data_IF_979598516476
#
_entry.id   IF_979598516476
#
_cell.length_a   1.000
_cell.length_b   1.000
_cell.length_c   1.000
_cell.angle_alpha   90.00
_cell.angle_beta   90.00
_cell.angle_gamma   90.00
#
_symmetry.space_group_name_H-M   'P 1'
#
loop_
_entity.id
_entity.type
_entity.pdbx_description
1 polymer ?
#
# COMPACT_ATOMS: atom_id res chain seq x y z
N UNK A 1 3.86 1.70 21.99
CA UNK A 1 5.17 2.13 20.60
C UNK A 1 5.26 1.23 19.34
N UNK A 2 5.04 1.35 18.50
CA UNK A 2 5.46 0.38 17.17
C UNK A 2 7.33 -0.05 17.60
N UNK A 3 7.78 -1.21 17.23
CA UNK A 3 9.20 -1.47 17.41
C UNK A 3 9.53 -0.99 16.49
N UNK A 4 10.80 -0.65 16.85
CA UNK A 4 11.67 0.34 15.65
C UNK A 4 12.05 -0.83 14.44
N UNK A 5 11.95 -2.38 14.19
CA UNK A 5 12.04 -2.89 13.03
C UNK A 5 10.67 -2.73 12.18
N UNK A 6 9.12 -2.19 12.65
CA UNK A 6 8.61 -1.66 11.99
C UNK A 6 8.63 -0.12 11.06
N UNK A 7 9.36 0.49 11.50
CA UNK A 7 9.88 1.47 10.58
C UNK A 7 10.91 1.55 10.10
N UNK A 8 11.63 0.41 10.38
CA UNK A 8 13.04 -0.25 9.44
C UNK A 8 12.45 -0.11 7.78
N UNK A 9 11.25 -0.57 8.06
CA UNK A 9 11.01 -1.16 6.43
C UNK A 9 9.57 0.26 5.88
N UNK A 10 9.49 1.58 6.62
CA UNK A 10 8.63 2.24 6.36
C UNK A 10 9.86 3.69 5.91
N UNK A 11 9.57 4.86 5.00
CA UNK A 11 10.16 5.84 4.94
C UNK A 11 9.70 7.13 6.17
N UNK A 12 9.10 6.15 7.44
CA UNK A 12 9.02 7.45 7.88
C UNK A 12 9.99 7.28 9.30
N UNK A 13 10.18 8.46 9.61
CA UNK A 13 11.01 8.50 10.99
C UNK A 13 10.61 7.84 12.44
N UNK A 14 11.58 6.65 13.24
CA UNK A 14 11.18 6.27 14.49
C UNK A 14 10.26 7.36 15.46
N UNK A 15 9.69 7.05 16.12
CA UNK A 15 9.27 7.64 17.27
C UNK A 15 8.08 8.91 17.00
N UNK A 16 7.21 8.71 16.17
CA UNK A 16 6.39 9.83 15.80
C UNK A 16 5.20 9.71 16.53
N UNK A 17 5.08 11.37 17.22
CA UNK A 17 4.27 11.78 18.14
C UNK A 17 2.80 11.43 17.99
N UNK A 18 2.28 10.87 19.03
CA UNK A 18 0.55 10.33 18.43
C UNK A 18 -0.51 11.62 17.95
N UNK A 19 0.10 12.84 18.20
CA UNK A 19 -0.55 14.04 17.72
C UNK A 19 -0.30 14.00 16.10
N UNK A 20 0.22 13.35 15.43
CA UNK A 20 0.70 13.48 14.33
C UNK A 20 -0.13 12.42 13.31
N UNK A 21 -0.08 11.39 13.83
CA UNK A 21 -1.41 10.22 13.81
C UNK A 21 -2.70 10.53 13.92
N UNK A 22 -3.13 11.67 15.10
CA UNK A 22 -4.11 11.92 15.36
C UNK A 22 -4.87 12.76 13.95
N UNK A 23 -4.19 13.88 13.79
CA UNK A 23 -4.38 14.36 12.68
C UNK A 23 -3.87 13.79 11.82
N UNK A 24 -3.32 13.17 10.68
CA UNK A 24 -3.77 12.11 9.95
C UNK A 24 -5.08 11.50 10.11
N UNK A 25 -5.24 11.09 11.13
CA UNK A 25 -6.66 10.33 11.16
C UNK A 25 -7.97 10.93 10.31
N UNK A 26 -7.96 12.21 11.33
CA UNK A 26 -9.16 13.44 11.31
C UNK A 26 -8.67 13.79 10.29
N UNK A 27 -8.22 13.59 9.46
CA UNK A 27 -7.79 14.72 7.94
C UNK A 27 -7.90 14.20 6.73
N UNK A 28 -8.45 12.55 6.53
CA UNK A 28 -8.51 11.68 5.54
C UNK A 28 -9.11 12.79 4.32
N UNK A 29 -8.49 12.74 3.23
CA UNK A 29 -8.79 13.08 2.14
C UNK A 29 -9.93 12.16 1.54
N UNK A 30 -10.17 12.75 0.77
CA UNK A 30 -11.05 12.58 -0.41
C UNK A 30 -10.98 11.40 -1.29
N UNK A 31 -9.79 11.74 -1.52
CA UNK A 31 -8.70 10.57 -2.57
C UNK A 31 -8.01 9.55 -1.44
N UNK A 32 -7.98 9.16 -0.28
CA UNK A 32 -7.37 8.58 0.73
C UNK A 32 -8.75 7.36 0.97
N UNK A 33 -8.24 6.26 0.47
CA UNK A 33 -8.93 5.01 1.35
C UNK A 33 -8.26 4.17 2.31
N UNK A 34 -8.20 3.83 3.47
CA UNK A 34 -7.31 3.30 4.87
C UNK A 34 -8.45 2.62 4.90
N UNK A 35 -7.95 1.28 5.07
CA UNK A 35 -7.97 -0.05 5.68
C UNK A 35 -7.81 -0.34 7.02
N UNK A 36 -8.21 -1.02 8.10
CA UNK A 36 -7.28 -1.65 9.22
C UNK A 36 -7.16 -3.13 9.31
N UNK A 37 -6.66 -3.95 9.96
CA UNK A 37 -7.33 -5.07 10.17
C UNK A 37 -7.44 -5.07 11.50
N UNK A 38 -8.05 -5.60 12.44
CA UNK A 38 -8.68 -5.35 13.74
C UNK A 38 -8.58 -7.25 14.02
N UNK A 39 -8.10 -7.89 15.11
CA UNK A 39 -8.15 -8.82 15.33
C UNK A 39 -8.26 -8.89 16.94
N UNK A 40 -9.88 -9.26 17.80
CA UNK A 40 -9.69 -9.60 19.00
C UNK A 40 -10.17 -8.09 19.27
N UNK A 41 -10.83 -6.78 19.18
CA UNK A 41 -10.86 -5.49 19.55
C UNK A 41 -9.16 -5.11 19.22
N UNK A 42 -8.17 -5.60 18.75
CA UNK A 42 -6.96 -4.70 18.67
C UNK A 42 -6.45 -4.59 17.11
N UNK A 43 -6.21 -3.42 16.37
CA UNK A 43 -5.49 -3.36 15.38
C UNK A 43 -4.33 -3.69 15.39
N UNK A 44 -4.15 -4.42 13.95
CA UNK A 44 -2.87 -5.22 14.05
C UNK A 44 -1.82 -4.81 12.71
N UNK A 45 -3.02 -4.31 11.84
CA UNK A 45 -2.71 -3.69 10.31
C UNK A 45 -3.79 -2.99 10.08
N UNK A 46 -2.49 -1.80 8.94
CA UNK A 46 -3.25 -1.23 7.91
C UNK A 46 -2.80 -0.99 6.55
N UNK A 47 -3.72 -0.77 6.47
CA UNK A 47 -3.35 -0.48 4.38
C UNK A 47 -3.90 0.78 3.75
N UNK A 48 -3.74 1.16 2.96
CA UNK A 48 -4.65 2.12 2.09
C UNK A 48 -4.05 2.45 0.80
N UNK A 49 -5.06 3.36 0.05
CA UNK A 49 -4.51 3.91 -1.62
C UNK A 49 -5.04 5.34 -1.66
N UNK A 50 -3.90 5.66 -2.07
CA UNK A 50 -3.88 6.99 -2.71
C UNK A 50 -3.90 6.76 -3.72
N UNK A 51 -5.17 7.87 -4.32
CA UNK A 51 -5.59 7.80 -5.57
C UNK A 51 -4.59 9.20 -5.90
N UNK A 52 -4.58 9.48 -7.39
CA UNK A 52 -3.56 10.42 -7.94
C UNK A 52 -4.97 11.45 -8.07
N UNK A 53 -4.69 12.56 -7.58
CA UNK A 53 -5.05 13.94 -8.08
C UNK A 53 -5.07 14.35 -9.56
N UNK A 54 -3.95 14.21 -9.74
CA UNK A 54 -3.72 15.08 -11.23
C UNK A 54 -4.74 14.07 -12.32
N UNK A 55 -5.66 15.12 -12.87
CA UNK A 55 -6.41 14.67 -14.24
C UNK A 55 -5.81 13.59 -14.93
N UNK A 56 -4.46 13.73 -15.83
CA UNK A 56 -3.74 12.90 -16.42
C UNK A 56 -3.41 11.74 -15.49
N UNK A 57 -3.13 11.74 -14.66
CA UNK A 57 -3.04 10.27 -13.36
C UNK A 57 -4.38 9.79 -12.54
N UNK A 58 -5.63 10.06 -12.58
CA UNK A 58 -6.76 10.16 -11.95
C UNK A 58 -7.09 8.66 -12.63
N UNK A 59 -6.10 7.77 -13.14
CA UNK A 59 -6.78 5.93 -12.99
C UNK A 59 -5.40 5.27 -12.61
N UNK A 60 -4.72 6.39 -11.98
CA UNK A 60 -3.49 5.36 -10.99
C UNK A 60 -3.78 5.98 -9.08
N UNK A 61 -3.12 4.99 -8.39
CA UNK A 61 -2.71 5.21 -7.13
C UNK A 61 -1.45 4.90 -6.56
N UNK A 62 -1.21 5.08 -5.45
CA UNK A 62 -0.20 5.07 -4.78
C UNK A 62 -1.05 3.64 -3.57
N UNK A 63 -0.08 2.71 -3.07
CA UNK A 63 -0.44 1.62 -2.30
C UNK A 63 0.53 1.34 -0.89
N UNK A 64 -0.22 1.72 -0.11
CA UNK A 64 1.12 1.25 1.50
C UNK A 64 0.54 0.46 2.51
N UNK A 65 1.18 -0.13 2.84
CA UNK A 65 0.42 -1.51 3.64
C UNK A 65 1.71 -1.67 4.84
N UNK A 66 1.06 -1.87 6.00
CA UNK A 66 2.03 -2.44 7.38
C UNK A 66 1.06 -3.13 8.53
N UNK A 67 1.90 -4.29 8.73
CA UNK A 67 1.48 -5.32 9.54
C UNK A 67 1.92 -5.54 10.76
N UNK A 68 1.63 -5.19 12.05
CA UNK A 68 2.44 -5.36 13.00
C UNK A 68 3.42 -6.86 13.25
N UNK A 69 4.84 -6.35 13.41
CA UNK A 69 5.48 -8.06 13.75
C UNK A 69 4.67 -9.16 14.25
N UNK A 70 4.53 -8.96 15.23
CA UNK A 70 3.81 -10.19 15.67
C UNK A 70 2.39 -11.00 15.31
N UNK A 71 2.08 -9.88 14.18
CA UNK A 71 0.95 -10.48 13.43
C UNK A 71 1.30 -10.72 12.04
N UNK A 72 2.60 -10.72 11.74
CA UNK A 72 3.15 -11.18 10.22
C UNK A 72 3.22 -12.24 10.45
N UNK A 73 3.18 -13.22 8.73
CA UNK A 73 3.06 -14.40 8.72
C UNK A 73 1.60 -14.76 8.60
N UNK A 74 0.76 -14.34 9.12
CA UNK A 74 -0.68 -14.82 9.25
C UNK A 74 -1.34 -14.76 8.93
N UNK A 75 -1.34 -14.15 7.34
CA UNK A 75 -2.15 -13.98 6.14
C UNK A 75 -2.79 -12.66 6.71
N UNK A 76 -2.39 -11.54 7.46
CA UNK A 76 -3.13 -10.63 7.74
C UNK A 76 -2.68 -9.66 6.59
N UNK A 77 -1.46 -9.10 6.19
CA UNK A 77 -1.35 -8.65 4.47
C UNK A 77 -1.48 -9.00 3.83
N UNK A 78 -1.89 -10.23 3.54
CA UNK A 78 -3.00 -10.59 2.10
C UNK A 78 -4.61 -10.40 1.97
N UNK A 79 -4.73 -10.40 3.05
CA UNK A 79 -6.24 -9.77 3.40
C UNK A 79 -6.36 -8.79 3.26
N UNK A 80 -5.76 -7.57 3.75
CA UNK A 80 -5.66 -6.46 3.31
C UNK A 80 -5.54 -6.29 2.02
N UNK A 81 -4.43 -6.46 1.88
CA UNK A 81 -3.63 -6.92 0.22
C UNK A 81 -5.10 -7.09 -0.95
N UNK A 82 -6.11 -8.18 -0.23
CA UNK A 82 -6.98 -8.56 -1.24
C UNK A 82 -8.16 -7.35 -1.23
N UNK A 83 -8.38 -7.07 -0.05
CA UNK A 83 -9.79 -5.80 0.05
C UNK A 83 -9.78 -4.75 -0.54
N UNK A 84 -8.15 -4.30 -1.01
CA UNK A 84 -8.14 -2.83 -1.38
C UNK A 84 -8.02 -2.93 -2.82
N UNK A 85 -7.33 -4.02 -3.56
CA UNK A 85 -7.50 -4.39 -4.77
C UNK A 85 -8.75 -4.50 -5.63
N UNK A 86 -9.87 -5.62 -4.44
CA UNK A 86 -11.31 -5.21 -4.81
C UNK A 86 -11.58 -3.82 -4.36
N UNK A 87 -11.86 -3.11 -3.89
CA UNK A 87 -11.76 -1.88 -4.23
C UNK A 87 -11.25 -1.16 -5.35
N UNK A 88 -10.11 -1.38 -5.34
CA UNK A 88 -9.45 -0.45 -6.55
C UNK A 88 -9.95 -0.63 -8.44
N UNK A 89 -10.30 -2.15 -8.26
CA UNK A 89 -10.44 -2.89 -9.28
C UNK A 89 -12.07 -2.75 -9.68
N UNK A 90 -13.15 -2.96 -8.60
CA UNK A 90 -14.53 -3.26 -8.79
C UNK A 90 -14.46 -1.70 -8.66
N UNK A 91 -14.86 -0.95 -7.71
CA UNK A 91 -15.29 0.77 -7.51
C UNK A 91 -15.21 1.56 -7.67
N UNK A 92 -13.03 1.40 -7.83
CA UNK A 92 -12.78 3.16 -8.38
C UNK A 92 -12.35 2.56 -10.19
N UNK A 93 -12.51 1.75 -10.62
CA UNK A 93 -11.81 1.38 -11.56
C UNK A 93 -10.59 1.84 -12.58
N UNK A 94 -9.58 1.79 -11.18
CA UNK A 94 -8.61 1.86 -11.26
C UNK A 94 -7.50 1.44 -12.31
N UNK A 95 -6.63 1.52 -13.14
CA UNK A 95 -6.02 1.16 -13.85
C UNK A 95 -4.49 0.86 -13.40
N UNK A 96 -4.23 1.42 -12.58
CA UNK A 96 -3.03 1.15 -12.64
C UNK A 96 -2.28 1.10 -10.49
N UNK A 97 -1.33 0.97 -10.30
CA UNK A 97 -1.18 0.84 -8.64
C UNK A 97 0.11 0.73 -8.78
N UNK A 98 0.81 1.70 -7.54
CA UNK A 98 2.11 1.70 -7.92
C UNK A 98 2.22 1.60 -6.10
N UNK A 99 3.29 0.84 -6.17
CA UNK A 99 3.86 0.93 -4.63
C UNK A 99 5.55 1.42 -4.51
N UNK A 100 6.26 1.42 -3.50
CA UNK A 100 7.97 1.58 -3.04
C UNK A 100 7.97 0.29 -1.84
N UNK A 101 9.15 0.05 -2.43
CA UNK A 101 9.11 -1.28 -1.01
C UNK A 101 10.75 -1.08 -0.75
N UNK A 102 12.04 -1.34 0.41
CA UNK A 102 12.81 -1.70 0.44
C UNK A 102 13.09 -2.74 -0.13
N UNK A 103 14.68 -3.01 -1.01
CA UNK A 103 15.08 -4.31 -1.70
C UNK A 103 15.20 -4.90 -0.90
N UNK A 104 15.52 -4.71 0.25
CA UNK A 104 15.90 -6.49 1.23
C UNK A 104 14.53 -6.71 1.76
N UNK A 105 13.35 -6.11 1.68
CA UNK A 105 12.02 -6.52 2.32
C UNK A 105 11.45 -7.38 1.61
N UNK A 106 12.34 -9.31 1.39
CA UNK A 106 11.84 -10.10 0.63
C UNK A 106 10.74 -10.50 0.65
N UNK A 107 10.08 -10.54 2.30
CA UNK A 107 8.48 -10.95 2.23
C UNK A 107 7.80 -10.14 1.81
N UNK A 108 7.92 -8.58 1.99
CA UNK A 108 6.47 -7.54 1.11
C UNK A 108 6.38 -7.72 -0.35
N UNK A 109 8.01 -8.20 -0.64
CA UNK A 109 8.23 -8.03 -2.23
C UNK A 109 7.34 -8.97 -2.73
N UNK A 110 7.52 -10.58 -2.41
CA UNK A 110 6.78 -11.66 -2.57
C UNK A 110 5.63 -12.19 -2.22
N UNK A 111 4.69 -11.28 -1.06
CA UNK A 111 3.22 -10.53 -1.31
C UNK A 111 2.59 -9.72 -2.35
N UNK A 112 3.42 -8.45 -2.64
CA UNK A 112 3.05 -8.00 -3.75
C UNK A 112 3.37 -8.10 -5.04
N UNK A 113 4.01 -9.34 -5.70
CA UNK A 113 4.48 -10.28 -6.82
C UNK A 113 3.72 -11.39 -6.62
N UNK A 114 2.93 -12.05 -5.79
CA UNK A 114 1.38 -12.64 -5.51
C UNK A 114 0.42 -12.02 -5.69
N UNK A 115 0.33 -10.57 -5.75
CA UNK A 115 -0.69 -10.07 -5.97
C UNK A 115 -1.02 -8.88 -7.21
N UNK A 116 0.60 -9.91 -8.23
CA UNK A 116 0.41 -8.67 -9.32
C UNK A 116 1.67 -8.08 -9.85
N UNK A 117 1.92 -7.37 -8.72
CA UNK A 117 3.09 -6.00 -8.86
C UNK A 117 4.03 -7.06 -9.34
N UNK A 118 4.94 -6.30 -10.29
CA UNK A 118 5.63 -6.59 -11.13
C UNK A 118 6.68 -5.47 -10.64
N UNK A 119 8.16 -4.99 -10.41
CA UNK A 119 9.22 -4.10 -10.06
C UNK A 119 9.43 -3.53 -11.54
N UNK A 120 9.32 -2.52 -12.01
CA UNK A 120 9.60 -1.47 -12.90
C UNK A 120 11.04 -0.37 -12.57
N UNK A 121 11.39 -0.26 -11.69
CA UNK A 121 12.65 0.22 -11.33
C UNK A 121 13.27 0.08 -9.89
N UNK A 122 14.54 0.60 -9.92
CA UNK A 122 15.39 0.51 -8.46
C UNK A 122 16.00 1.81 -8.52
N UNK A 123 16.01 2.46 -7.23
CA UNK A 123 16.10 3.44 -7.39
C UNK A 123 17.39 3.58 -5.80
N UNK A 124 18.58 3.96 -6.47
CA UNK A 124 19.61 3.39 -5.76
C UNK A 124 19.41 4.51 -4.11
N UNK A 125 20.02 4.31 -3.23
CA UNK A 125 20.62 4.91 -2.19
C UNK A 125 19.00 5.76 -1.88
N UNK A 126 17.95 5.26 -1.74
CA UNK A 126 16.76 5.87 -1.63
C UNK A 126 16.26 6.28 -0.15
N UNK A 127 16.86 5.61 0.59
CA UNK A 127 16.45 5.72 1.92
C UNK A 127 17.73 5.52 2.78
N UNK A 128 17.23 6.40 3.66
CA UNK A 128 18.42 5.88 5.06
C UNK A 128 17.95 5.43 6.53
N UNK A 129 18.56 4.18 6.29
CA UNK A 129 18.22 3.57 7.33
C UNK A 129 19.33 2.74 8.99
N UNK A 130 19.17 2.97 9.96
CA UNK A 130 20.46 2.69 10.75
C UNK A 130 21.87 3.26 10.84
N UNK A 131 22.43 4.16 9.68
CA UNK A 131 23.48 4.44 8.83
C UNK A 131 23.59 4.34 7.62
N UNK A 132 23.15 3.36 7.01
CA UNK A 132 22.81 2.58 5.65
C UNK A 132 22.50 3.41 4.62
N UNK A 133 22.89 3.82 3.84
CA UNK A 133 21.58 3.84 2.84
C UNK A 133 21.14 2.77 1.93
N UNK A 134 19.95 2.70 1.82
CA UNK A 134 18.85 1.08 1.27
C UNK A 134 18.86 1.82 -0.29
N UNK A 135 18.54 0.52 -1.20
CA UNK A 135 17.73 0.92 -2.37
C UNK A 135 16.17 0.30 -2.18
N UNK A 136 15.31 0.75 -2.43
CA UNK A 136 13.87 0.84 -2.96
C UNK A 136 13.19 0.50 -4.82
N UNK A 137 12.80 -0.30 -4.13
CA UNK A 137 12.10 -1.46 -5.68
C UNK A 137 10.81 -0.20 -5.94
N UNK A 138 10.76 -0.14 -7.11
CA UNK A 138 8.79 0.61 -7.78
C UNK A 138 8.88 -0.64 -8.17
N UNK A 139 7.08 -0.61 -7.70
CA UNK A 139 6.66 -1.92 -8.15
C UNK A 139 5.38 -1.33 -8.36
N UNK A 140 4.49 -1.97 -9.96
CA UNK A 140 3.34 -1.65 -10.20
C UNK A 140 2.60 -2.88 -10.34
N UNK A 141 1.38 -2.57 -10.28
CA UNK A 141 0.05 -3.58 -10.41
C UNK A 141 -0.74 -2.93 -11.79
N UNK A 142 -1.32 -3.76 -12.81
CA UNK A 142 -1.83 -3.19 -14.03
C UNK A 142 -2.90 -3.94 -13.63
N UNK A 143 -4.21 -3.17 -13.95
CA UNK A 143 -5.43 -4.19 -13.80
C UNK A 143 -5.64 -5.31 -14.99
N UNK A 144 -6.19 -6.46 -14.35
CA UNK A 144 -5.97 -7.53 -14.95
C UNK A 144 -6.99 -7.63 -15.86
N UNK A 145 -8.41 -7.11 -15.64
CA UNK A 145 -9.56 -7.02 -16.73
C UNK A 145 -9.99 -5.68 -16.59
N UNK A 146 -9.59 -4.47 -17.37
CA UNK A 146 -9.90 -3.57 -16.94
C UNK A 146 -11.70 -3.09 -17.30
N UNK A 147 -12.19 -2.28 -16.90
CA UNK A 147 -13.40 -2.02 -16.79
C UNK A 147 -13.75 -1.53 -18.29
N UNK A 148 -14.80 -2.07 -18.74
CA UNK A 148 -15.12 -2.05 -20.51
C UNK A 148 -16.69 -1.55 -20.06
N UNK A 149 -16.96 -0.57 -20.96
CA UNK A 149 -18.57 -0.27 -21.93
C UNK A 149 -19.59 -1.90 -21.80
N UNK A 150 -20.24 -2.04 -21.16
CA UNK A 150 -21.47 -3.29 -21.12
C UNK A 150 -21.73 -2.83 -22.89
N UNK A 151 -21.64 -3.64 -24.05
CA UNK A 151 -22.54 -3.92 -25.03
C UNK A 151 -23.97 -3.23 -24.85
N UNK A 152 -24.87 -2.48 -25.15
CA UNK A 152 -25.86 -1.91 -25.36
C UNK A 152 -26.77 -3.35 -25.96
N UNK A 153 -27.87 -3.57 -25.00
CA UNK A 153 -28.55 -4.48 -24.83
C UNK A 153 -29.77 -3.65 -25.66
N UNK A 154 -29.09 -4.34 -27.14
CA UNK A 154 -30.23 -4.26 -28.17
C UNK A 154 -31.93 -4.57 -27.63
N UNK A 155 -33.26 -3.38 -28.03
CA UNK A 155 -34.32 -3.63 -27.37
C UNK A 155 -35.07 -4.81 -27.84
#
# INVERSE_FOLDING_TARGET
>A
MAPPEVFANTLQLPYPGIELWVERLKNNKPNESPLVAEVDGQIVGCAGLHREIEVRRAHAAQLGITVDLAWQGQGIGRALMTALLDTADNWFGLLRIELQVFADNARAIKLYESCGFVQEAVLKSHGLRNGDYVDTLVMARLHPKPPRLRPEIQP
#
